data_IF_337063941594
#
_entry.id   IF_337063941594
#
_cell.length_a   1.000
_cell.length_b   1.000
_cell.length_c   1.000
_cell.angle_alpha   90.00
_cell.angle_beta   90.00
_cell.angle_gamma   90.00
#
_symmetry.space_group_name_H-M   'P 1'
#
loop_
_entity.id
_entity.type
_entity.pdbx_description
1 polymer ?
#
# COMPACT_ATOMS: atom_id res chain seq x y z
N UNK A 1 -81.20 36.88 2.51
CA UNK A 1 -79.77 36.90 3.11
C UNK A 1 -79.91 35.52 3.83
N UNK A 2 -79.18 35.04 3.80
CA UNK A 2 -77.78 34.05 4.74
C UNK A 2 -78.63 32.90 5.28
N UNK A 3 -78.39 31.37 4.22
CA UNK A 3 -78.15 30.34 5.24
C UNK A 3 -78.00 29.70 4.41
N UNK A 4 -76.77 29.64 3.19
CA UNK A 4 -75.98 28.58 2.34
C UNK A 4 -74.87 28.62 2.89
N UNK A 5 -73.98 29.37 3.62
CA UNK A 5 -72.82 29.61 3.73
C UNK A 5 -71.97 28.62 4.64
N UNK A 6 -72.78 27.47 5.13
CA UNK A 6 -72.32 26.73 5.88
C UNK A 6 -72.02 25.87 5.22
N UNK A 7 -72.97 24.89 4.78
CA UNK A 7 -72.52 23.84 3.27
C UNK A 7 -70.96 23.93 3.02
N UNK A 8 -70.91 24.97 2.18
CA UNK A 8 -69.87 25.17 1.48
C UNK A 8 -68.41 25.38 2.45
N UNK A 9 -68.42 25.34 3.32
CA UNK A 9 -67.56 25.42 4.44
C UNK A 9 -67.41 24.45 4.67
N UNK A 10 -68.39 22.99 5.03
CA UNK A 10 -68.29 22.01 5.82
C UNK A 10 -67.34 20.64 5.04
N UNK A 11 -67.95 21.61 3.27
CA UNK A 11 -67.43 20.66 1.79
C UNK A 11 -65.73 20.91 1.66
N UNK A 12 -65.61 22.53 1.73
CA UNK A 12 -63.96 22.80 2.72
C UNK A 12 -63.23 22.48 3.44
N UNK A 13 -63.70 21.83 4.36
CA UNK A 13 -63.00 21.40 5.19
C UNK A 13 -63.34 19.98 5.32
N UNK A 14 -63.97 19.16 4.81
CA UNK A 14 -64.25 17.29 4.02
C UNK A 14 -62.86 17.38 3.23
N UNK A 15 -62.39 18.49 2.38
CA UNK A 15 -61.33 18.60 1.53
C UNK A 15 -59.65 18.74 2.04
N UNK A 16 -59.46 19.30 3.20
CA UNK A 16 -58.75 19.57 4.28
C UNK A 16 -58.46 18.59 5.54
N UNK A 17 -58.37 17.29 5.00
CA UNK A 17 -58.00 16.61 6.47
C UNK A 17 -57.43 15.05 5.91
N UNK A 18 -56.54 14.63 5.30
CA UNK A 18 -55.96 13.40 5.61
C UNK A 18 -54.39 14.37 5.19
N UNK A 19 -53.87 15.07 5.92
CA UNK A 19 -52.09 14.75 5.23
C UNK A 19 -51.80 13.79 5.30
N UNK A 20 -51.62 12.62 4.31
CA UNK A 20 -51.03 11.11 4.81
C UNK A 20 -49.82 10.93 4.42
N UNK A 21 -49.16 11.71 5.76
CA UNK A 21 -47.74 11.67 5.65
C UNK A 21 -47.21 10.35 6.17
N UNK A 22 -46.56 9.52 5.41
CA UNK A 22 -45.64 8.22 6.38
C UNK A 22 -44.36 8.88 7.34
N UNK A 23 -44.29 8.83 8.65
CA UNK A 23 -43.26 8.34 9.57
C UNK A 23 -42.37 7.50 9.03
N UNK A 24 -41.95 7.69 7.91
CA UNK A 24 -40.48 5.99 7.72
C UNK A 24 -39.88 5.53 9.41
N UNK A 25 -39.60 6.59 10.22
CA UNK A 25 -38.71 5.88 11.54
C UNK A 25 -39.78 5.10 12.34
N UNK A 26 -41.05 5.04 11.82
CA UNK A 26 -41.92 3.43 12.39
C UNK A 26 -41.36 2.40 11.97
N UNK A 27 -40.82 2.49 10.81
CA UNK A 27 -40.33 0.91 10.80
C UNK A 27 -38.66 1.14 11.23
N UNK A 28 -38.43 0.37 12.04
CA UNK A 28 -36.58 0.42 12.43
C UNK A 28 -35.52 -0.08 11.56
N UNK A 29 -34.29 0.99 11.02
CA UNK A 29 -33.66 -0.12 10.60
C UNK A 29 -32.64 -1.44 11.22
N UNK A 30 -32.79 -2.24 10.21
CA UNK A 30 -32.11 -3.54 10.46
C UNK A 30 -30.07 -3.07 10.85
N UNK A 31 -29.12 -3.63 11.97
CA UNK A 31 -28.38 -2.79 11.81
C UNK A 31 -27.82 -3.46 10.38
N UNK A 32 -26.51 -2.73 9.88
CA UNK A 32 -26.16 -2.98 8.99
C UNK A 32 -25.49 -4.44 8.40
N UNK A 33 -25.17 -4.57 7.45
CA UNK A 33 -24.77 -5.74 6.95
C UNK A 33 -22.96 -5.83 7.32
N UNK A 34 -22.72 -7.08 7.49
CA UNK A 34 -21.02 -7.09 7.25
C UNK A 34 -20.66 -6.57 5.55
N UNK A 35 -19.54 -5.72 6.15
CA UNK A 35 -18.95 -5.33 4.28
C UNK A 35 -18.85 -6.03 3.34
N UNK A 36 -18.58 -6.02 2.48
CA UNK A 36 -18.29 -6.80 1.48
C UNK A 36 -17.17 -7.17 1.03
N UNK A 37 -16.10 -6.02 1.39
CA UNK A 37 -14.82 -6.11 1.28
C UNK A 37 -14.03 -6.29 2.51
N UNK A 38 -12.88 -6.26 3.26
CA UNK A 38 -12.02 -6.03 4.35
C UNK A 38 -10.93 -4.31 4.07
N UNK A 39 -11.35 -4.20 2.83
CA UNK A 39 -10.48 -3.49 2.26
C UNK A 39 -10.83 -2.59 0.57
N UNK A 40 -10.01 -2.19 0.49
CA UNK A 40 -10.03 -1.31 -1.40
C UNK A 40 -11.94 -1.48 -1.63
N UNK A 41 -12.42 -0.35 -1.09
CA UNK A 41 -13.99 0.14 -0.78
C UNK A 41 -14.94 -1.09 -1.07
N UNK A 42 -15.01 -1.96 -0.32
CA UNK A 42 -16.44 -2.64 0.02
C UNK A 42 -17.65 -2.05 0.15
N UNK A 43 -18.98 -2.38 0.02
CA UNK A 43 -20.23 -2.23 0.61
C UNK A 43 -20.76 -2.75 1.42
N UNK A 44 -22.28 -1.96 2.05
CA UNK A 44 -22.38 -2.48 3.50
C UNK A 44 -23.82 -2.25 3.32
N UNK A 45 -25.04 -2.71 3.32
CA UNK A 45 -26.21 -2.51 2.83
C UNK A 45 -27.53 -2.61 4.54
N UNK A 46 -28.48 -1.59 4.46
CA UNK A 46 -29.68 -2.17 5.78
C UNK A 46 -30.45 -1.76 4.65
N UNK A 47 -31.89 -2.45 5.53
CA UNK A 47 -33.06 -2.17 5.00
C UNK A 47 -34.32 -2.06 6.13
N UNK A 48 -35.36 -1.51 5.90
CA UNK A 48 -36.33 -1.16 7.22
C UNK A 48 -37.05 -2.54 7.67
N UNK A 49 -37.22 -2.42 8.50
CA UNK A 49 -38.26 -4.05 9.29
C UNK A 49 -39.74 -3.51 9.12
N UNK A 50 -40.24 -3.66 7.78
CA UNK A 50 -40.98 -3.08 7.63
C UNK A 50 -42.33 -4.05 7.79
N UNK A 51 -43.20 -4.10 8.45
CA UNK A 51 -44.46 -4.44 8.20
C UNK A 51 -45.92 -4.27 7.73
N UNK A 52 -46.23 -4.68 6.93
CA UNK A 52 -47.73 -4.23 6.21
C UNK A 52 -48.66 -4.48 6.95
N UNK A 53 -49.19 -3.36 7.52
CA UNK A 53 -50.52 -3.27 9.01
C UNK A 53 -51.03 -2.14 8.04
N UNK A 54 -52.24 -1.72 8.45
CA UNK A 54 -52.96 -0.86 8.07
C UNK A 54 -52.33 0.93 8.16
N UNK A 55 -51.30 1.56 8.71
CA UNK A 55 -50.67 2.57 8.76
C UNK A 55 -49.73 2.42 7.49
N UNK A 56 -49.00 1.39 7.30
CA UNK A 56 -48.38 1.77 6.21
C UNK A 56 -48.85 1.37 4.85
N UNK A 57 -50.54 1.01 4.50
CA UNK A 57 -50.98 1.37 3.58
C UNK A 57 -52.02 2.74 3.57
N UNK A 58 -52.54 3.26 4.92
CA UNK A 58 -53.05 4.56 4.73
C UNK A 58 -52.15 5.81 5.12
N UNK A 59 -51.14 5.62 4.93
CA UNK A 59 -49.90 6.72 5.02
C UNK A 59 -49.43 6.59 3.72
N UNK A 60 -49.24 5.76 2.61
CA UNK A 60 -48.78 5.46 1.61
C UNK A 60 -47.22 5.32 2.15
N UNK A 61 -47.13 4.96 2.83
CA UNK A 61 -45.78 4.57 2.90
C UNK A 61 -44.68 3.71 2.13
N UNK A 62 -44.85 3.15 0.90
CA UNK A 62 -44.81 2.23 -0.11
C UNK A 62 -44.16 3.06 -0.75
N UNK A 63 -44.88 4.53 -0.81
CA UNK A 63 -44.05 5.58 -1.99
C UNK A 63 -43.41 6.50 -1.69
N UNK A 64 -43.59 7.09 0.16
CA UNK A 64 -43.29 8.19 0.57
C UNK A 64 -41.33 7.68 1.19
N UNK A 65 -41.05 6.39 2.09
CA UNK A 65 -40.29 6.04 2.65
C UNK A 65 -39.40 5.53 1.53
N UNK A 66 -38.17 5.71 1.95
CA UNK A 66 -36.26 4.79 1.57
C UNK A 66 -36.73 3.85 2.66
N UNK A 67 -36.87 2.20 1.24
CA UNK A 67 -36.95 1.14 2.44
C UNK A 67 -35.34 0.25 2.21
N UNK A 68 -34.52 0.94 1.58
CA UNK A 68 -32.89 0.55 1.60
C UNK A 68 -31.86 1.27 1.47
N UNK A 69 -31.16 1.04 2.25
CA UNK A 69 -30.28 2.38 2.36
C UNK A 69 -28.69 1.03 1.85
N UNK A 70 -27.42 1.97 0.94
CA UNK A 70 -26.31 1.56 0.87
C UNK A 70 -25.25 2.08 0.94
N UNK A 71 -24.28 1.99 1.76
CA UNK A 71 -22.56 3.03 1.82
C UNK A 71 -21.38 2.14 1.55
N UNK A 72 -20.66 2.92 1.16
CA UNK A 72 -19.14 2.20 1.22
C UNK A 72 -18.83 2.06 2.59
N UNK A 73 -17.85 1.10 2.60
CA UNK A 73 -16.92 0.67 4.06
C UNK A 73 -15.52 0.28 3.80
N UNK A 74 -14.49 0.00 4.74
CA UNK A 74 -13.48 -0.42 4.20
C UNK A 74 -13.08 0.36 3.13
N UNK A 75 -12.85 1.94 3.13
CA UNK A 75 -12.48 2.38 2.05
C UNK A 75 -10.86 2.18 2.07
N UNK A 76 -10.15 2.16 3.18
CA UNK A 76 -8.79 2.17 2.69
C UNK A 76 -8.62 1.34 1.89
N UNK A 77 -7.08 1.10 1.46
CA UNK A 77 -6.21 0.33 0.50
C UNK A 77 -5.87 -0.83 1.13
N UNK A 78 -5.71 -2.04 0.57
CA UNK A 78 -5.65 -3.21 1.37
C UNK A 78 -3.80 -3.08 1.24
N UNK A 79 -2.94 -3.93 1.95
CA UNK A 79 -2.05 -3.77 2.02
C UNK A 79 -1.35 -4.71 1.24
N UNK A 80 -0.24 -4.15 0.26
CA UNK A 80 0.52 -4.77 -0.68
C UNK A 80 1.79 -5.29 -0.64
N UNK A 81 1.68 -6.28 0.11
CA UNK A 81 3.24 -7.51 -0.15
C UNK A 81 4.06 -7.14 -0.82
N UNK A 82 5.46 -7.46 -0.68
CA UNK A 82 6.40 -6.84 -1.43
C UNK A 82 6.67 -8.72 -2.50
N UNK A 83 7.30 -8.19 -3.52
CA UNK A 83 7.21 -10.13 -4.19
C UNK A 83 8.65 -9.50 -4.61
N UNK A 84 9.65 -10.57 -4.26
CA UNK A 84 10.67 -10.93 -5.31
C UNK A 84 11.02 -11.98 -6.03
N UNK A 85 11.34 -11.71 -7.28
CA UNK A 85 11.49 -12.96 -8.15
C UNK A 85 12.65 -13.57 -8.04
N UNK A 86 12.43 -14.59 -8.79
CA UNK A 86 14.02 -15.91 -8.86
C UNK A 86 15.15 -15.42 -8.97
N UNK A 87 15.73 -15.94 -8.38
CA UNK A 87 17.82 -15.75 -9.00
C UNK A 87 17.87 -15.73 -10.53
N UNK A 88 18.61 -14.71 -10.56
CA UNK A 88 19.32 -15.41 -11.81
C UNK A 88 20.79 -16.15 -11.39
N UNK A 89 21.35 -16.43 -12.57
CA UNK A 89 21.74 -17.78 -12.97
C UNK A 89 23.43 -16.81 -12.13
N UNK A 90 24.65 -17.69 -11.27
CA UNK A 90 25.34 -17.38 -10.77
C UNK A 90 26.62 -16.48 -11.76
N UNK A 91 26.91 -15.29 -11.80
CA UNK A 91 27.93 -15.13 -12.25
C UNK A 91 29.06 -15.88 -12.37
N UNK A 92 30.32 -15.45 -12.97
CA UNK A 92 31.96 -16.03 -13.06
C UNK A 92 32.48 -15.89 -11.68
N UNK A 93 33.37 -16.44 -11.25
CA UNK A 93 33.87 -16.50 -10.26
C UNK A 93 34.72 -15.05 -10.80
N UNK A 94 34.62 -14.33 -9.53
CA UNK A 94 35.51 -13.00 -9.21
C UNK A 94 37.05 -13.66 -8.83
N UNK A 95 38.24 -13.33 -9.10
CA UNK A 95 39.45 -13.99 -8.97
C UNK A 95 39.92 -13.39 -7.92
N UNK A 96 39.91 -12.14 -7.62
CA UNK A 96 40.49 -11.36 -6.73
C UNK A 96 39.50 -11.09 -4.81
N UNK A 97 38.05 -11.42 -5.15
CA UNK A 97 37.27 -11.89 -4.07
C UNK A 97 37.06 -13.32 -3.80
N UNK A 98 37.35 -14.22 -5.14
CA UNK A 98 36.94 -15.72 -5.00
C UNK A 98 35.46 -15.83 -4.69
N UNK A 99 34.29 -15.26 -4.93
CA UNK A 99 32.88 -15.09 -4.84
C UNK A 99 32.28 -15.23 -6.00
N UNK A 100 31.29 -15.86 -5.89
CA UNK A 100 30.32 -15.71 -7.44
C UNK A 100 29.17 -14.63 -6.66
N UNK A 101 28.55 -14.20 -7.23
CA UNK A 101 26.98 -13.22 -7.17
C UNK A 101 25.83 -13.87 -7.74
N UNK A 102 24.86 -13.78 -7.27
CA UNK A 102 23.94 -14.03 -7.70
C UNK A 102 22.59 -12.64 -7.18
N UNK A 103 21.70 -12.01 -8.33
CA UNK A 103 21.08 -11.43 -8.10
C UNK A 103 19.49 -11.89 -8.72
N UNK A 104 18.30 -10.94 -7.98
CA UNK A 104 17.23 -11.30 -8.01
C UNK A 104 16.08 -9.40 -8.36
N UNK A 105 15.27 -9.89 -8.89
CA UNK A 105 14.43 -8.66 -8.80
C UNK A 105 13.65 -8.16 -7.79
N UNK A 106 12.96 -6.89 -7.74
CA UNK A 106 11.82 -6.76 -7.06
C UNK A 106 10.57 -6.64 -7.96
N UNK A 107 9.63 -7.87 -7.94
CA UNK A 107 8.76 -7.85 -9.02
C UNK A 107 7.58 -7.04 -8.48
N UNK A 108 7.66 -6.66 -7.20
CA UNK A 108 6.14 -6.09 -6.53
C UNK A 108 6.79 -5.37 -5.40
N UNK A 109 6.93 -4.31 -5.36
CA UNK A 109 7.34 -3.25 -3.96
C UNK A 109 6.07 -3.45 -2.76
N UNK A 110 6.25 -3.19 -1.35
CA UNK A 110 5.33 -3.35 -0.85
C UNK A 110 4.91 -2.12 -0.71
N UNK A 111 3.34 -1.90 -0.34
CA UNK A 111 2.47 -0.62 -0.66
C UNK A 111 1.53 -0.36 0.75
N UNK A 112 0.86 0.24 0.93
CA UNK A 112 -0.33 0.55 1.90
C UNK A 112 0.12 -0.37 3.02
N UNK A 113 1.26 -0.16 3.88
CA UNK A 113 1.42 -0.79 5.06
C UNK A 113 1.39 -2.64 4.96
N UNK A 114 1.71 -3.18 3.32
CA UNK A 114 2.17 -4.45 3.37
C UNK A 114 3.36 -4.33 3.58
N UNK A 115 3.80 -5.78 3.84
CA UNK A 115 4.85 -6.77 4.31
C UNK A 115 6.09 -6.32 3.32
N UNK A 116 7.10 -5.64 3.77
CA UNK A 116 8.46 -4.82 2.74
C UNK A 116 9.03 -6.21 2.29
N UNK A 117 10.59 -6.36 1.83
CA UNK A 117 11.06 -7.56 1.73
C UNK A 117 11.84 -7.35 2.25
N UNK A 118 12.62 -8.78 3.43
CA UNK A 118 13.45 -8.50 4.07
C UNK A 118 14.63 -9.26 3.67
N UNK A 119 14.38 -10.21 2.35
CA UNK A 119 15.61 -11.25 2.13
C UNK A 119 16.52 -10.14 1.11
N UNK A 120 17.45 -10.48 0.87
CA UNK A 120 18.30 -9.80 0.16
C UNK A 120 18.59 -10.11 -1.34
N UNK A 121 18.60 -8.64 -1.83
CA UNK A 121 18.74 -8.80 -3.45
C UNK A 121 19.46 -9.76 -4.44
N UNK A 122 20.78 -9.41 -3.43
CA UNK A 122 21.99 -10.27 -3.68
C UNK A 122 22.83 -10.95 -2.95
N UNK A 123 22.69 -12.28 -3.55
CA UNK A 123 23.44 -13.02 -2.66
C UNK A 123 24.91 -13.65 -3.08
N UNK A 124 25.98 -13.71 -2.22
CA UNK A 124 27.26 -14.46 -2.71
C UNK A 124 27.56 -15.36 -2.09
N UNK A 125 28.47 -16.39 -2.68
CA UNK A 125 28.94 -17.63 -2.94
C UNK A 125 30.26 -18.06 -3.11
N UNK A 126 31.34 -18.41 -1.95
CA UNK A 126 32.83 -18.99 -2.08
C UNK A 126 32.83 -20.10 -3.66
N UNK A 127 34.16 -19.54 -4.48
CA UNK A 127 34.44 -20.13 -5.75
C UNK A 127 35.81 -19.99 -5.80
N UNK A 128 35.73 -21.10 -6.72
CA UNK A 128 37.95 -21.40 -6.85
C UNK A 128 37.83 -20.88 -8.42
N UNK A 129 38.26 -19.81 -8.72
CA UNK A 129 38.48 -18.46 -9.98
C UNK A 129 39.47 -19.74 -10.77
N UNK A 130 39.41 -19.79 -11.89
CA UNK A 130 40.63 -20.29 -13.06
C UNK A 130 41.96 -19.23 -13.27
N UNK A 131 41.65 -18.18 -13.09
CA UNK A 131 42.58 -17.66 -13.60
C UNK A 131 43.20 -16.67 -12.28
N UNK A 132 44.36 -16.13 -12.24
CA UNK A 132 44.87 -15.05 -11.14
C UNK A 132 44.41 -14.00 -10.73
N UNK A 133 43.82 -13.54 -9.77
CA UNK A 133 43.96 -11.68 -9.58
C UNK A 133 44.91 -10.89 -10.28
N UNK A 134 44.11 -10.46 -11.45
CA UNK A 134 45.10 -8.95 -12.20
C UNK A 134 44.67 -7.96 -11.48
N UNK A 135 45.13 -7.16 -11.20
CA UNK A 135 45.09 -5.73 -11.03
C UNK A 135 45.50 -5.05 -12.06
N UNK A 136 44.75 -4.23 -12.96
CA UNK A 136 45.27 -3.38 -14.08
C UNK A 136 45.24 -2.31 -13.69
N UNK A 137 46.98 -2.13 -13.22
CA UNK A 137 47.34 -0.68 -12.63
C UNK A 137 47.22 0.18 -14.38
N UNK A 138 46.05 0.82 -14.08
CA UNK A 138 45.78 1.82 -14.88
C UNK A 138 46.53 2.73 -14.72
N UNK A 139 47.94 3.08 -15.24
CA UNK A 139 49.09 4.62 -15.78
C UNK A 139 49.64 4.99 -14.52
N UNK A 140 49.84 4.81 -13.22
CA UNK A 140 51.38 4.80 -12.64
C UNK A 140 52.49 5.42 -13.44
N UNK A 141 52.51 6.24 -14.50
CA UNK A 141 53.68 7.32 -15.06
C UNK A 141 54.61 7.70 -13.99
N UNK A 142 54.65 7.82 -12.71
CA UNK A 142 55.16 8.46 -11.97
C UNK A 142 55.47 8.09 -10.55
N UNK A 143 54.12 7.52 -10.00
CA UNK A 143 54.55 6.64 -8.57
C UNK A 143 54.84 5.35 -8.23
N UNK A 144 55.72 5.50 -7.09
CA UNK A 144 56.34 4.28 -6.08
C UNK A 144 55.25 3.41 -5.62
N UNK A 145 55.50 2.44 -6.26
CA UNK A 145 54.18 1.29 -6.28
C UNK A 145 54.84 0.49 -4.64
N UNK A 146 53.87 0.73 -3.88
CA UNK A 146 53.71 -0.10 -2.70
C UNK A 146 53.47 -1.94 -2.89
N UNK A 147 54.15 -2.25 -2.08
CA UNK A 147 53.88 -4.18 -2.43
C UNK A 147 52.36 -4.53 -1.61
N UNK A 148 51.13 -3.26 -1.66
CA UNK A 148 49.67 -3.49 -1.34
C UNK A 148 49.20 -2.79 -2.93
N UNK A 149 49.88 -2.77 -3.37
CA UNK A 149 49.34 -1.89 -4.71
C UNK A 149 48.44 -0.58 -4.91
N UNK A 150 48.97 0.21 -3.52
CA UNK A 150 48.62 1.34 -3.58
C UNK A 150 50.04 2.10 -4.16
N UNK A 151 49.66 3.66 -4.79
CA UNK A 151 50.81 3.88 -5.60
C UNK A 151 50.98 5.73 -4.29
N UNK A 152 52.04 5.99 -3.98
CA UNK A 152 52.53 6.53 -3.34
C UNK A 152 52.83 7.66 -4.16
N UNK A 153 52.15 9.18 -4.18
CA UNK A 153 52.64 10.26 -4.85
C UNK A 153 53.89 10.75 -3.96
N UNK A 154 55.01 10.57 -4.92
CA UNK A 154 56.01 11.61 -4.36
C UNK A 154 56.18 12.79 -4.68
N UNK A 155 55.97 13.70 -3.49
CA UNK A 155 56.12 14.74 -3.61
C UNK A 155 57.30 15.24 -3.53
N UNK A 156 58.15 16.09 -4.99
CA UNK A 156 59.37 16.26 -5.03
C UNK A 156 59.53 17.06 -4.00
N UNK A 157 60.61 16.86 -3.19
CA UNK A 157 61.60 18.10 -2.34
C UNK A 157 61.78 17.34 -0.40
N UNK A 158 61.70 16.33 -0.55
CA UNK A 158 62.27 15.82 1.10
C UNK A 158 63.43 14.92 0.35
N UNK A 159 64.27 15.65 1.26
CA UNK A 159 65.89 14.53 1.28
C UNK A 159 65.58 12.97 1.66
N UNK A 160 66.27 12.34 1.22
CA UNK A 160 66.25 10.35 1.57
C UNK A 160 67.28 11.07 2.74
N UNK A 161 66.83 11.10 3.98
CA UNK A 161 67.53 10.75 5.20
C UNK A 161 66.99 9.15 5.82
N UNK A 162 67.86 8.45 5.35
CA UNK A 162 68.10 7.19 6.34
C UNK A 162 67.73 7.28 7.56
N UNK A 163 66.39 6.73 7.64
CA UNK A 163 66.70 6.18 9.10
C UNK A 163 66.32 4.78 8.75
N UNK A 164 67.94 3.81 8.47
CA UNK A 164 67.63 2.59 9.39
C UNK A 164 67.45 2.62 10.77
N UNK A 165 66.07 1.80 10.60
CA UNK A 165 65.58 1.34 11.86
C UNK A 165 65.44 0.28 12.15
N UNK A 166 66.51 -0.41 12.61
CA UNK A 166 66.61 -1.62 13.10
C UNK A 166 65.38 -2.33 14.03
N UNK A 167 65.07 -3.62 13.19
CA UNK A 167 64.06 -4.50 13.77
C UNK A 167 65.26 -5.21 14.82
N UNK A 168 65.48 -5.64 16.30
CA UNK A 168 66.03 -6.17 17.03
C UNK A 168 64.42 -7.02 17.73
N UNK A 169 64.42 -8.39 17.72
CA UNK A 169 64.49 -9.40 18.38
C UNK A 169 64.36 -10.67 17.65
#
# INVERSE_FOLDING_TARGET
>A
MTRHLPLCFILLIILIDKSEACFCDHYPWTHWSSCSKSCNSGTQSRQRQIVVNDYYRDNSCDQLCTKQETRQCNVETCPINCVLGDYGTWSDCDPCIRKQVKVRSVLRPSQFGGQPCTEPLVTFQPCVPSELCKIEETDCKNKFLCDSGKSATAAAGIQVNSVMSTATV
#
